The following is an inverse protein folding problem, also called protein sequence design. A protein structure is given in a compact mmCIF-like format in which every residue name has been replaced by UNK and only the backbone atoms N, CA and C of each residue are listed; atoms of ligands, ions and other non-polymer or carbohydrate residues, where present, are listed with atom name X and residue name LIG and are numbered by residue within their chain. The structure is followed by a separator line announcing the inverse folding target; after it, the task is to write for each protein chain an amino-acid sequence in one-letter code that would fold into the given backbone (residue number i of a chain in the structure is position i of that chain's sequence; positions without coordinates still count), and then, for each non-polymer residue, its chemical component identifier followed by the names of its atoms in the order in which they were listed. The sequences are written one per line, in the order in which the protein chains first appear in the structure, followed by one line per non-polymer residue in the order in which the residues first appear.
data_IF_085251323121
#
_entry.id   IF_085251323121
#
_cell.length_a   1.000
_cell.length_b   1.000
_cell.length_c   1.000
_cell.angle_alpha   90.00
_cell.angle_beta   90.00
_cell.angle_gamma   90.00
#
_symmetry.space_group_name_H-M   'P 1'
#
loop_
_entity.id
_entity.type
_entity.pdbx_description
1 polymer ?
#
# COMPACT_ATOMS: atom_id res chain seq x y z
N UNK A 1 -24.55 15.11 -2.26
CA UNK A 1 -23.79 16.05 -2.65
C UNK A 1 -22.81 15.79 -3.51
N UNK A 2 -22.59 16.71 -4.64
CA UNK A 2 -21.61 16.78 -5.29
C UNK A 2 -20.32 16.69 -5.13
N UNK A 3 -19.62 15.91 -6.14
CA UNK A 3 -17.94 16.12 -6.20
C UNK A 3 -17.51 17.44 -6.06
N UNK A 4 -16.71 17.55 -4.78
CA UNK A 4 -16.14 18.69 -4.61
C UNK A 4 -15.29 18.41 -5.17
N UNK A 5 -14.13 19.62 -5.93
CA UNK A 5 -12.93 19.85 -6.18
C UNK A 5 -12.17 18.76 -5.74
N UNK A 6 -10.92 17.80 -6.08
CA UNK A 6 -10.04 17.37 -5.57
C UNK A 6 -8.93 18.22 -5.48
N UNK A 7 -8.58 19.07 -4.80
CA UNK A 7 -7.51 19.70 -4.28
C UNK A 7 -6.13 18.33 -4.16
N UNK A 8 -5.12 18.67 -4.81
CA UNK A 8 -3.93 17.63 -4.81
C UNK A 8 -3.17 18.02 -3.86
N UNK A 9 -3.30 19.02 -3.05
CA UNK A 9 -2.52 19.61 -2.06
C UNK A 9 -3.07 18.95 -1.10
N UNK A 10 -4.41 18.42 -0.95
CA UNK A 10 -5.13 17.64 0.47
C UNK A 10 -4.47 16.31 0.41
N UNK A 11 -4.04 15.78 -0.69
CA UNK A 11 -3.60 14.37 -1.37
C UNK A 11 -1.78 14.24 -0.44
N UNK A 12 -1.34 15.41 -0.90
CA UNK A 12 0.20 15.44 -0.42
C UNK A 12 -0.23 16.28 1.07
N UNK A 13 -0.87 16.92 1.63
CA UNK A 13 -1.17 16.88 2.93
C UNK A 13 -1.04 16.06 3.97
N UNK A 14 -2.16 14.81 3.48
CA UNK A 14 -2.58 13.09 3.84
C UNK A 14 -0.93 12.65 3.70
N UNK A 15 -0.20 12.55 2.73
CA UNK A 15 0.92 12.39 2.64
C UNK A 15 1.97 12.39 3.53
N UNK A 16 2.13 13.39 4.06
CA UNK A 16 2.83 14.12 5.01
C UNK A 16 2.74 14.24 6.46
N UNK A 17 1.41 14.41 6.96
CA UNK A 17 1.04 13.88 8.18
C UNK A 17 0.45 12.82 8.47
N UNK A 18 -0.44 11.65 7.66
CA UNK A 18 -1.00 10.63 7.87
C UNK A 18 0.30 8.98 8.06
N UNK A 19 1.05 9.74 6.76
CA UNK A 19 1.64 8.45 5.77
C UNK A 19 2.92 8.55 6.55
N UNK A 20 3.37 9.72 7.03
CA UNK A 20 4.94 9.99 7.67
C UNK A 20 5.90 9.98 5.92
N UNK A 21 5.29 10.82 4.82
CA UNK A 21 5.80 10.79 3.79
C UNK A 21 6.38 11.93 3.50
N UNK A 22 7.73 12.70 4.12
CA UNK A 22 7.90 13.77 3.91
C UNK A 22 8.65 14.32 3.04
N UNK A 23 9.69 13.53 1.62
CA UNK A 23 10.24 13.59 0.32
C UNK A 23 10.38 12.62 0.08
N UNK A 24 10.32 12.67 -1.44
CA UNK A 24 10.40 11.61 -2.22
C UNK A 24 12.05 11.32 -1.87
N UNK A 25 11.52 9.76 -2.41
CA UNK A 25 13.32 9.16 -1.48
C UNK A 25 14.14 8.64 -3.21
N UNK A 26 13.26 8.98 -4.01
CA UNK A 26 13.93 8.20 -5.85
C UNK A 26 14.16 10.04 -6.19
N UNK A 27 15.30 10.09 -6.98
CA UNK A 27 15.46 11.09 -7.58
C UNK A 27 15.61 10.54 -9.38
N UNK A 28 14.81 11.62 -10.43
CA UNK A 28 14.38 11.75 -11.62
C UNK A 28 13.17 11.03 -11.88
N UNK A 29 12.07 11.83 -12.92
CA UNK A 29 10.58 12.10 -13.34
C UNK A 29 10.30 10.31 -12.98
N UNK A 30 10.86 9.53 -13.72
CA UNK A 30 10.01 8.33 -13.56
C UNK A 30 9.69 7.56 -12.66
N UNK A 31 11.27 7.97 -11.92
CA UNK A 31 11.04 7.16 -10.22
C UNK A 31 10.08 7.77 -9.36
N UNK A 32 10.38 9.35 -9.18
CA UNK A 32 8.84 9.84 -8.84
C UNK A 32 7.70 9.50 -9.15
N UNK A 33 7.49 8.98 -10.35
CA UNK A 33 6.23 8.47 -10.70
C UNK A 33 5.97 7.44 -10.34
N UNK A 34 7.15 6.29 -10.09
CA UNK A 34 6.80 4.90 -9.49
C UNK A 34 6.25 5.71 -7.89
N UNK A 35 7.31 6.02 -7.13
CA UNK A 35 6.67 6.62 -5.71
C UNK A 35 5.45 6.98 -5.62
N UNK A 36 4.68 7.88 -6.59
CA UNK A 36 3.79 8.58 -6.90
C UNK A 36 2.35 7.37 -6.87
N UNK A 37 2.79 5.88 -8.24
CA UNK A 37 1.98 5.14 -8.48
C UNK A 37 2.08 4.03 -7.42
N UNK A 38 2.55 4.07 -6.23
CA UNK A 38 2.42 3.15 -5.24
C UNK A 38 1.26 3.77 -4.20
N UNK A 39 1.48 5.43 -3.77
CA UNK A 39 0.42 5.93 -3.11
C UNK A 39 -0.57 5.95 -3.70
N UNK A 40 -1.02 6.03 -5.39
CA UNK A 40 -2.43 5.53 -5.65
C UNK A 40 -2.87 4.79 -5.48
N UNK A 41 -1.69 3.57 -5.09
CA UNK A 41 -2.68 2.05 -5.28
C UNK A 41 -3.04 1.73 -4.09
N UNK A 42 -2.17 2.52 -2.91
CA UNK A 42 -1.97 2.44 -1.74
C UNK A 42 -3.53 3.35 -0.62
N UNK A 43 -3.57 4.60 -1.79
CA UNK A 43 -5.33 5.46 -1.58
C UNK A 43 -6.27 4.59 -2.12
N UNK A 44 -6.43 3.68 -3.34
CA UNK A 44 -7.52 3.38 -3.58
C UNK A 44 -7.68 1.69 -2.75
N UNK A 45 -7.01 1.17 -2.49
CA UNK A 45 -6.76 0.04 -1.24
C UNK A 45 -7.37 0.25 -0.22
N UNK A 46 -7.07 1.36 0.52
CA UNK A 46 -7.70 2.25 2.00
C UNK A 46 -9.46 2.47 1.19
N UNK A 47 -9.19 3.42 0.48
CA UNK A 47 -10.71 3.10 0.11
C UNK A 47 -11.43 2.10 0.05
N UNK A 48 -11.07 1.25 -0.84
CA UNK A 48 -11.81 -0.30 -0.94
C UNK A 48 -11.98 -0.91 0.89
N UNK A 49 -11.02 -0.65 1.97
CA UNK A 49 -11.52 -0.95 3.08
C UNK A 49 -12.72 -0.27 4.34
N UNK A 50 -12.49 1.32 3.66
CA UNK A 50 -13.16 2.07 4.08
C UNK A 50 -14.79 1.36 4.01
N UNK A 51 -15.07 1.34 2.36
CA UNK A 51 -15.93 0.85 1.95
C UNK A 51 -16.24 -0.74 2.29
N UNK A 52 -16.04 -1.30 2.79
CA UNK A 52 -15.89 -2.71 3.36
C UNK A 52 -16.50 -2.61 5.09
N UNK A 53 -15.39 -1.82 5.56
CA UNK A 53 -15.80 -1.72 7.04
C UNK A 53 -17.54 -0.79 6.94
N UNK A 54 -17.53 0.17 6.12
CA UNK A 54 -19.04 0.48 6.37
C UNK A 54 -20.12 -0.65 6.20
N UNK A 55 -19.83 -1.31 4.89
CA UNK A 55 -20.31 -2.43 4.85
C UNK A 55 -21.02 -3.40 5.26
N UNK A 56 -20.09 -3.52 6.25
CA UNK A 56 -20.16 -4.28 7.26
C UNK A 56 -19.11 -5.85 7.14
N UNK A 57 -18.45 -5.90 6.07
CA UNK A 57 -18.35 -7.01 5.25
C UNK A 57 -16.80 -7.68 6.40
N UNK A 58 -16.71 -7.08 7.76
CA UNK A 58 -15.33 -7.41 8.47
C UNK A 58 -15.28 -9.27 8.61
N UNK A 59 -15.99 -10.58 8.05
CA UNK A 59 -15.45 -11.42 7.76
C UNK A 59 -14.45 -11.68 6.32
N UNK A 60 -14.56 -10.89 5.68
CA UNK A 60 -14.04 -10.85 3.94
C UNK A 60 -12.73 -10.11 4.80
N UNK A 61 -12.12 -9.07 5.77
CA UNK A 61 -10.89 -8.69 6.26
C UNK A 61 -10.37 -10.04 7.40
N UNK A 62 -10.68 -10.27 7.71
CA UNK A 62 -10.26 -11.90 8.42
C UNK A 62 -9.92 -12.48 7.35
N UNK A 63 -10.53 -12.67 6.45
CA UNK A 63 -10.26 -14.06 5.04
C UNK A 63 -9.02 -13.39 4.64
N UNK A 64 -8.89 -11.97 4.46
CA UNK A 64 -7.54 -11.57 3.87
C UNK A 64 -6.58 -11.38 5.09
N UNK A 65 -6.75 -11.60 5.84
CA UNK A 65 -5.28 -11.60 6.82
C UNK A 65 -5.04 -13.03 6.92
N UNK A 66 -5.56 -13.60 7.53
CA UNK A 66 -5.25 -15.47 7.06
C UNK A 66 -4.36 -15.48 6.17
N UNK A 67 -5.04 -15.40 4.92
CA UNK A 67 -4.31 -15.50 3.73
C UNK A 67 -2.85 -14.48 3.57
N UNK A 68 -2.79 -13.72 3.99
CA UNK A 68 -1.55 -12.67 3.80
C UNK A 68 -0.42 -12.82 4.91
N UNK A 69 -0.90 -13.76 6.22
CA UNK A 69 -0.27 -14.63 6.81
C UNK A 69 0.22 -15.66 6.30
N UNK A 70 -0.22 -16.73 6.18
CA UNK A 70 -0.28 -17.60 5.15
C UNK A 70 0.82 -17.41 3.78
N UNK A 71 1.01 -16.51 2.94
CA UNK A 71 1.34 -15.94 2.01
C UNK A 71 2.61 -15.76 2.52
N UNK A 72 2.73 -14.70 3.70
CA UNK A 72 4.45 -14.42 3.83
C UNK A 72 4.78 -15.25 4.83
N UNK A 73 4.47 -16.38 5.67
CA UNK A 73 5.23 -17.58 5.82
C UNK A 73 5.28 -18.56 4.80
N UNK A 74 4.71 -18.99 3.90
CA UNK A 74 4.99 -19.58 2.63
C UNK A 74 6.74 -18.56 1.61
N UNK A 75 6.48 -17.32 1.83
CA UNK A 75 7.43 -16.75 1.53
C UNK A 75 8.49 -16.58 2.14
N UNK A 76 9.08 -17.20 3.64
CA UNK A 76 9.75 -17.23 4.50
C UNK A 76 10.47 -18.14 4.11
N UNK A 77 9.68 -19.48 3.81
CA UNK A 77 9.68 -20.68 4.03
C UNK A 77 10.97 -20.70 1.98
N UNK A 78 10.35 -19.91 1.35
CA UNK A 78 10.63 -20.18 0.00
C UNK A 78 12.34 -19.76 -0.22
N UNK A 79 12.56 -18.26 0.33
CA UNK A 79 13.36 -16.87 1.10
C UNK A 79 14.53 -18.19 1.60
N UNK A 80 14.51 -18.90 2.45
CA UNK A 80 15.26 -20.02 3.22
C UNK A 80 15.72 -21.20 2.50
N UNK A 81 14.89 -21.56 1.55
CA UNK A 81 15.20 -22.21 0.73
C UNK A 81 15.90 -21.89 -0.21
N UNK A 82 16.35 -21.16 -0.48
CA UNK A 82 17.36 -20.14 -1.33
C UNK A 82 19.09 -19.69 -0.88
N UNK A 83 19.47 -20.57 -0.40
CA UNK A 83 20.63 -20.03 0.19
C UNK A 83 21.87 -20.06 -1.09
N UNK A 84 21.54 -20.38 -1.76
CA UNK A 84 22.58 -20.77 -3.46
C UNK A 84 23.27 -19.16 -3.66
N UNK A 85 22.73 -18.29 -3.63
CA UNK A 85 22.84 -16.70 -4.13
C UNK A 85 23.63 -15.46 -3.50
N UNK A 86 24.15 -15.92 -2.30
CA UNK A 86 25.00 -15.30 -1.27
C UNK A 86 26.57 -14.92 -1.34
N UNK A 87 27.38 -16.21 -2.41
CA UNK A 87 28.36 -16.76 -2.50
C UNK A 87 29.04 -16.04 -3.80
N UNK A 88 28.86 -14.63 -4.17
CA UNK A 88 29.81 -14.52 -5.40
C UNK A 88 30.11 -12.74 -4.92
#
# INVERSE_FOLDING_TARGET
RGQRCIEPEAVFGQMKNNMNYKRFRHFGKDKVFMDFSFFAIAFNIKKICAKMAKEGMDWLTGLFYELTVAIFRCCEHINQRNPQNIAA
#
